data_IF_009137190475
#
_entry.id   IF_009137190475
#
_cell.length_a   1.000
_cell.length_b   1.000
_cell.length_c   1.000
_cell.angle_alpha   90.00
_cell.angle_beta   90.00
_cell.angle_gamma   90.00
#
_symmetry.space_group_name_H-M   'P 1'
#
loop_
_entity.id
_entity.type
_entity.pdbx_description
1 polymer ?
#
# COMPACT_ATOMS: atom_id res chain seq x y z
N UNK A 1 63.61 -2.88 -13.00
CA UNK A 1 62.96 -3.51 -11.71
C UNK A 1 63.24 -2.33 -10.77
N UNK A 2 62.41 -2.63 -9.80
CA UNK A 2 61.74 -2.38 -8.64
C UNK A 2 61.61 -0.73 -8.28
N UNK A 3 60.51 0.47 -7.78
CA UNK A 3 59.58 -0.41 -6.91
C UNK A 3 59.36 0.90 -5.97
N UNK A 4 58.02 1.25 -5.35
CA UNK A 4 56.96 1.99 -5.82
C UNK A 4 56.88 2.95 -4.71
N UNK A 5 56.65 4.33 -4.73
CA UNK A 5 56.67 5.42 -3.71
C UNK A 5 55.73 5.21 -2.76
N UNK A 6 55.80 4.80 -1.42
CA UNK A 6 55.44 5.00 -0.44
C UNK A 6 53.97 4.94 0.14
N UNK A 7 53.42 3.88 0.83
CA UNK A 7 52.41 3.47 1.71
C UNK A 7 52.08 4.07 2.64
N UNK A 8 50.62 4.40 2.57
CA UNK A 8 49.57 4.69 4.32
C UNK A 8 50.46 5.24 4.96
N UNK A 9 49.43 6.05 6.06
CA UNK A 9 48.91 5.82 7.41
C UNK A 9 47.95 7.68 7.73
N UNK A 10 46.93 7.48 7.49
CA UNK A 10 45.70 8.41 8.74
C UNK A 10 45.69 9.97 8.76
N UNK A 11 44.81 10.23 7.83
CA UNK A 11 43.53 11.02 8.10
C UNK A 11 42.41 10.97 7.56
N UNK A 12 41.51 9.44 7.12
CA UNK A 12 39.76 9.37 8.20
C UNK A 12 39.79 10.78 8.41
N UNK A 13 39.21 12.01 7.56
CA UNK A 13 38.64 13.13 8.05
C UNK A 13 37.43 12.61 6.76
N UNK A 14 36.08 11.71 7.35
CA UNK A 14 34.92 12.43 8.30
C UNK A 14 34.21 13.63 7.47
N UNK A 15 34.26 13.66 6.48
CA UNK A 15 33.01 14.62 5.96
C UNK A 15 31.48 13.56 5.16
N UNK A 16 31.51 12.31 6.00
CA UNK A 16 30.37 11.89 5.52
C UNK A 16 29.52 11.64 7.06
N UNK A 17 29.59 12.72 7.74
CA UNK A 17 28.67 12.47 9.07
C UNK A 17 28.69 14.40 9.75
N UNK A 18 27.80 14.94 8.50
CA UNK A 18 27.24 16.13 8.96
C UNK A 18 25.97 16.95 8.14
N UNK A 19 25.01 15.96 7.57
CA UNK A 19 23.66 16.78 8.37
C UNK A 19 22.37 15.33 8.29
N UNK A 20 22.54 15.02 9.92
CA UNK A 20 21.87 14.38 10.27
C UNK A 20 20.15 15.63 10.61
N UNK A 21 19.47 14.63 10.32
CA UNK A 21 17.99 14.87 10.79
C UNK A 21 17.67 16.53 10.00
N UNK A 22 16.70 16.38 9.26
CA UNK A 22 16.34 17.81 8.94
C UNK A 22 16.33 19.12 7.74
N UNK A 23 15.63 19.08 6.99
CA UNK A 23 15.77 19.81 6.16
C UNK A 23 16.31 19.88 4.80
N UNK A 24 16.08 19.11 3.61
CA UNK A 24 16.03 20.14 2.27
C UNK A 24 15.15 20.17 1.48
N UNK A 25 14.05 21.56 1.78
CA UNK A 25 13.48 21.75 0.57
C UNK A 25 12.78 20.59 -0.62
N UNK A 26 12.03 19.85 -0.77
CA UNK A 26 11.22 19.03 -1.49
C UNK A 26 9.93 19.31 -0.86
N UNK A 27 8.86 20.19 -1.45
CA UNK A 27 7.65 20.31 -0.98
C UNK A 27 7.03 19.59 -0.69
N UNK A 28 6.06 19.34 1.34
CA UNK A 28 5.22 19.08 1.40
C UNK A 28 4.69 17.69 0.75
N UNK A 29 5.71 16.45 1.19
CA UNK A 29 5.08 15.16 1.09
C UNK A 29 5.24 14.29 2.41
N UNK A 30 4.87 14.46 3.17
CA UNK A 30 5.17 13.62 5.07
C UNK A 30 4.39 12.70 4.84
N UNK A 31 5.54 11.76 4.08
CA UNK A 31 4.90 10.14 4.16
C UNK A 31 5.71 9.70 5.62
N UNK A 32 5.02 9.74 6.31
CA UNK A 32 5.78 9.61 8.05
C UNK A 32 5.47 8.38 8.12
N UNK A 33 6.59 7.14 8.45
CA UNK A 33 6.66 5.93 9.40
C UNK A 33 7.29 4.89 8.75
N UNK A 34 8.57 5.21 8.26
CA UNK A 34 8.82 4.36 7.00
C UNK A 34 10.47 3.99 7.42
N UNK A 35 10.78 3.04 7.40
CA UNK A 35 12.66 2.05 7.30
C UNK A 35 13.23 2.58 6.24
N UNK A 36 13.11 2.76 4.92
CA UNK A 36 13.61 3.36 3.83
C UNK A 36 12.52 4.03 2.44
N UNK A 37 12.97 5.35 2.10
CA UNK A 37 12.75 6.03 1.18
C UNK A 37 13.44 6.18 0.03
N UNK A 38 13.18 4.95 -1.68
CA UNK A 38 14.09 5.68 -2.47
C UNK A 38 13.35 6.20 -3.81
N UNK A 39 12.98 7.66 -3.94
CA UNK A 39 11.62 8.09 -4.56
C UNK A 39 10.52 8.07 -3.84
N UNK A 40 9.83 7.97 -4.95
CA UNK A 40 8.05 7.65 -3.84
C UNK A 40 7.24 5.97 -3.84
N UNK A 41 8.95 5.74 -3.64
CA UNK A 41 8.62 3.99 -3.29
C UNK A 41 8.96 4.10 -1.72
N UNK A 42 7.95 3.67 -0.87
CA UNK A 42 7.82 3.55 0.82
C UNK A 42 7.99 2.59 1.35
N UNK A 43 8.69 1.59 2.09
CA UNK A 43 8.88 0.76 2.67
C UNK A 43 8.86 -0.30 4.22
N UNK A 44 7.87 -0.57 4.65
CA UNK A 44 7.65 -1.23 6.29
C UNK A 44 9.21 -2.05 6.41
N UNK A 45 8.31 -2.75 7.54
CA UNK A 45 9.48 -3.71 8.09
C UNK A 45 8.50 -5.38 8.35
N UNK A 46 9.11 -6.65 9.32
CA UNK A 46 8.75 -7.79 9.26
C UNK A 46 7.18 -7.58 10.75
N UNK A 47 7.43 -5.90 11.05
CA UNK A 47 6.07 -5.93 12.01
C UNK A 47 5.32 -5.07 11.69
N UNK A 48 4.24 -4.54 12.68
CA UNK A 48 3.19 -3.36 12.39
C UNK A 48 3.65 -2.49 11.68
N UNK A 49 3.31 -1.78 11.01
CA UNK A 49 3.48 -0.31 10.36
C UNK A 49 3.13 0.82 10.31
N UNK A 50 2.79 2.12 10.49
CA UNK A 50 2.01 2.86 10.20
C UNK A 50 2.71 3.91 8.79
N UNK A 51 2.06 3.83 7.87
CA UNK A 51 3.02 4.56 6.37
C UNK A 51 1.40 5.55 6.31
N UNK A 52 1.97 6.98 6.05
CA UNK A 52 1.18 7.51 6.16
C UNK A 52 1.49 8.81 5.11
N UNK A 53 0.52 8.48 3.60
CA UNK A 53 1.05 9.33 2.71
C UNK A 53 0.01 10.66 2.10
N UNK A 54 -1.01 11.04 3.01
CA UNK A 54 -2.24 11.72 2.68
C UNK A 54 -2.22 13.09 2.55
N UNK A 55 -0.59 13.71 2.46
CA UNK A 55 -0.32 14.86 2.06
C UNK A 55 0.30 14.67 0.42
N UNK A 56 0.75 13.56 0.07
CA UNK A 56 0.95 13.16 -1.30
C UNK A 56 0.25 13.63 -2.13
N UNK A 57 0.09 14.41 -3.23
CA UNK A 57 -0.33 14.23 -4.35
C UNK A 57 0.36 13.53 -6.00
N UNK A 58 1.48 12.58 -5.26
CA UNK A 58 2.05 11.93 -6.44
C UNK A 58 1.69 10.70 -6.28
N UNK A 59 2.07 9.61 -7.42
CA UNK A 59 1.83 8.34 -7.45
C UNK A 59 2.96 7.57 -6.21
N UNK A 60 2.26 6.83 -5.47
CA UNK A 60 3.31 6.51 -4.56
C UNK A 60 3.18 4.34 -4.49
N UNK A 61 4.19 4.51 -3.98
CA UNK A 61 4.65 2.50 -3.89
C UNK A 61 4.45 2.52 -2.67
N UNK A 62 3.88 1.58 -1.73
CA UNK A 62 3.59 1.46 -0.08
C UNK A 62 3.88 0.07 0.04
N UNK A 63 4.56 -0.33 0.39
CA UNK A 63 5.14 -1.76 0.39
C UNK A 63 5.06 -2.32 2.46
N UNK A 64 4.04 -2.60 2.76
CA UNK A 64 3.85 -2.75 4.18
C UNK A 64 4.81 -3.76 4.90
N UNK A 65 4.66 -5.07 4.00
CA UNK A 65 5.99 -6.02 3.80
C UNK A 65 5.09 -7.68 5.24
N UNK A 66 5.06 -6.76 6.25
CA UNK A 66 4.43 -8.22 7.12
C UNK A 66 4.59 -7.78 8.74
N UNK A 67 3.38 -8.09 9.20
CA UNK A 67 3.06 -7.68 10.31
C UNK A 67 1.65 -6.59 10.03
N UNK A 68 0.77 -5.85 11.20
CA UNK A 68 -0.28 -5.72 11.15
C UNK A 68 -0.09 -4.48 10.59
N UNK A 69 -0.23 -3.82 9.28
CA UNK A 69 0.18 -2.23 9.17
C UNK A 69 -1.36 -1.85 8.82
N UNK A 70 -0.62 -0.03 8.39
CA UNK A 70 -1.75 1.04 8.36
C UNK A 70 -1.00 1.33 7.13
N UNK A 71 -1.52 1.30 5.87
CA UNK A 71 -0.96 2.26 4.93
C UNK A 71 -2.30 2.99 4.44
N UNK A 72 -1.62 4.12 4.18
CA UNK A 72 -2.35 5.35 3.57
C UNK A 72 -2.09 5.77 2.63
N UNK A 73 -2.39 6.26 1.24
CA UNK A 73 -1.84 7.09 0.09
C UNK A 73 -2.42 8.12 0.29
N UNK A 74 -2.16 9.21 -1.27
CA UNK A 74 -2.59 10.37 -1.32
C UNK A 74 -3.63 10.78 -1.83
N UNK A 75 -3.20 11.45 -3.20
CA UNK A 75 -4.67 11.87 -4.38
C UNK A 75 -3.81 11.39 -5.56
N UNK A 76 -2.94 10.91 -5.57
CA UNK A 76 -2.17 10.23 -6.94
C UNK A 76 -2.72 8.79 -7.16
N UNK A 77 -2.24 8.14 -7.72
CA UNK A 77 -2.91 7.01 -8.25
C UNK A 77 -1.67 5.92 -7.78
N UNK A 78 -2.00 5.70 -6.67
CA UNK A 78 -1.10 4.56 -5.22
C UNK A 78 -1.55 2.96 -5.25
N UNK A 79 -0.03 2.69 -5.20
CA UNK A 79 -0.14 1.16 -5.00
C UNK A 79 0.50 0.49 -3.55
N UNK A 80 -0.39 0.34 -2.92
CA UNK A 80 -0.39 -0.33 -1.77
C UNK A 80 -0.33 -1.49 -1.42
N UNK A 81 0.78 -2.30 -1.02
CA UNK A 81 0.72 -3.75 -0.48
C UNK A 81 1.06 -3.59 0.95
N UNK A 82 0.07 -4.54 1.51
CA UNK A 82 -0.13 -4.99 2.76
C UNK A 82 1.08 -5.95 3.41
N UNK A 83 0.67 -6.63 2.67
CA UNK A 83 1.48 -8.38 3.01
C UNK A 83 0.68 -9.41 3.85
N UNK A 84 1.74 -9.98 4.49
CA UNK A 84 0.73 -10.90 5.60
C UNK A 84 0.80 -10.14 7.01
N UNK A 85 -0.45 -10.30 7.31
CA UNK A 85 -0.52 -9.89 8.46
C UNK A 85 -2.50 -9.31 8.51
N UNK A 86 -2.92 -8.64 9.84
CA UNK A 86 -4.11 -8.25 9.83
C UNK A 86 -3.68 -6.79 9.34
N UNK A 87 -4.18 -6.15 8.04
CA UNK A 87 -3.76 -4.93 7.45
C UNK A 87 -4.94 -4.06 7.11
N UNK A 88 -4.42 -2.79 7.56
CA UNK A 88 -5.58 -1.56 6.99
C UNK A 88 -4.80 -0.78 5.95
N UNK A 89 -5.80 -0.93 4.62
CA UNK A 89 -5.07 0.04 3.20
C UNK A 89 -5.95 0.98 2.97
N UNK A 90 -5.35 2.08 3.16
CA UNK A 90 -6.82 3.32 2.51
C UNK A 90 -6.29 4.11 1.13
N UNK A 91 -6.61 3.94 -0.06
CA UNK A 91 -6.40 4.58 -1.38
C UNK A 91 -6.39 6.12 -0.94
N UNK A 92 -7.42 6.46 -0.97
CA UNK A 92 -8.06 7.81 -0.97
C UNK A 92 -8.25 8.87 -2.17
N UNK A 93 -7.81 8.82 -2.93
CA UNK A 93 -8.10 9.81 -4.03
C UNK A 93 -7.10 9.12 -5.58
N UNK A 94 -7.84 9.12 -6.47
CA UNK A 94 -6.51 8.23 -8.04
C UNK A 94 -7.59 7.12 -7.91
N UNK A 95 -6.97 6.51 -8.76
CA UNK A 95 -7.11 5.26 -9.48
C UNK A 95 -6.44 4.33 -9.05
N UNK A 96 -6.39 3.70 -7.52
CA UNK A 96 -5.53 3.04 -6.55
C UNK A 96 -5.32 1.40 -6.81
N UNK A 97 -4.42 0.87 -6.41
CA UNK A 97 -4.08 -0.47 -6.66
C UNK A 97 -3.76 -0.81 -5.19
N UNK A 98 -5.03 -1.77 -4.47
CA UNK A 98 -4.75 -1.92 -3.05
C UNK A 98 -4.82 -3.63 -3.37
N UNK A 99 -3.72 -3.97 -2.74
CA UNK A 99 -3.76 -5.42 -2.12
C UNK A 99 -3.92 -5.75 -0.49
N UNK A 100 -4.51 -6.74 -0.23
CA UNK A 100 -4.31 -7.24 1.65
C UNK A 100 -3.15 -7.89 1.87
N UNK A 101 -3.28 -9.10 1.42
CA UNK A 101 -2.43 -10.50 1.26
C UNK A 101 -2.43 -11.18 1.75
N UNK A 102 -2.34 -11.70 3.22
CA UNK A 102 -2.75 -12.81 3.84
C UNK A 102 -3.28 -12.58 5.52
N UNK A 103 -4.13 -13.21 6.04
CA UNK A 103 -5.10 -12.83 6.85
C UNK A 103 -6.28 -11.93 6.65
N UNK A 104 -6.71 -11.25 7.81
CA UNK A 104 -8.16 -10.94 7.31
C UNK A 104 -7.56 -8.97 7.27
N UNK A 105 -7.54 -8.66 6.27
CA UNK A 105 -7.58 -7.04 5.82
C UNK A 105 -8.56 -6.28 5.30
N UNK A 106 -8.62 -4.79 5.53
CA UNK A 106 -9.61 -3.59 5.56
C UNK A 106 -9.06 -2.95 4.59
N UNK A 107 -9.74 -3.15 3.44
CA UNK A 107 -9.13 -2.27 1.99
C UNK A 107 -9.93 -1.25 1.67
N UNK A 108 -10.09 -0.27 1.29
CA UNK A 108 -10.81 1.06 1.21
C UNK A 108 -10.35 1.79 -0.09
N UNK A 109 -10.74 1.44 -1.02
CA UNK A 109 -10.23 2.49 -2.03
C UNK A 109 -10.62 4.11 -2.37
N UNK A 110 -11.59 4.57 -1.99
CA UNK A 110 -12.72 5.69 -2.02
C UNK A 110 -12.55 6.95 -3.05
N UNK A 111 -12.01 7.57 -3.84
CA UNK A 111 -12.49 7.86 -4.92
C UNK A 111 -11.55 7.53 -6.14
N UNK A 112 -12.24 7.42 -7.14
CA UNK A 112 -11.49 6.84 -8.40
C UNK A 112 -12.11 5.70 -8.58
N UNK A 113 -11.48 4.41 -10.05
CA UNK A 113 -11.61 3.27 -10.14
C UNK A 113 -10.73 2.59 -9.90
N UNK A 114 -10.66 2.11 -8.48
CA UNK A 114 -10.03 1.68 -7.96
C UNK A 114 -9.63 -0.08 -8.33
N UNK A 115 -8.38 -1.13 -7.99
CA UNK A 115 -8.52 -2.26 -7.81
C UNK A 115 -7.69 -2.66 -6.62
N UNK A 116 -9.07 -3.13 -5.85
CA UNK A 116 -8.89 -4.01 -4.36
C UNK A 116 -9.10 -5.20 -4.59
N UNK A 117 -8.08 -6.09 -4.01
CA UNK A 117 -7.81 -7.81 -3.68
C UNK A 117 -7.21 -7.79 -2.65
N UNK A 118 -8.49 -8.54 -1.71
CA UNK A 118 -8.23 -9.29 -0.64
C UNK A 118 -6.81 -9.71 0.21
N UNK A 119 -7.27 -10.91 -0.83
CA UNK A 119 -5.61 -12.18 -0.78
C UNK A 119 -6.61 -13.13 -0.07
N UNK A 120 -5.96 -14.00 0.90
CA UNK A 120 -6.10 -15.07 1.80
C UNK A 120 -6.72 -14.68 3.22
N UNK A 121 -7.64 -15.11 3.93
CA UNK A 121 -8.29 -14.87 5.16
C UNK A 121 -9.51 -14.23 4.39
N UNK A 122 -10.44 -13.52 5.56
CA UNK A 122 -11.81 -12.95 5.49
C UNK A 122 -11.62 -10.99 5.58
N UNK A 123 -11.53 -10.95 3.86
CA UNK A 123 -11.66 -9.46 4.31
C UNK A 123 -12.37 -8.52 3.60
N UNK A 124 -12.24 -7.20 4.21
CA UNK A 124 -13.86 -6.56 3.86
C UNK A 124 -13.12 -5.62 2.93
N UNK A 125 -13.57 -5.37 2.03
CA UNK A 125 -13.44 -4.56 0.08
C UNK A 125 -14.43 -3.70 0.11
N UNK A 126 -13.85 -2.25 0.21
CA UNK A 126 -15.48 -1.18 -0.02
C UNK A 126 -14.35 -0.09 -1.05
N UNK A 127 -14.88 -0.61 -2.40
CA UNK A 127 -14.04 0.65 -3.34
C UNK A 127 -14.82 1.97 -3.10
N UNK A 128 -16.14 2.41 -2.95
CA UNK A 128 -16.81 3.94 -2.83
C UNK A 128 -16.95 4.33 -3.71
N UNK A 129 -16.36 5.80 -3.99
CA UNK A 129 -16.98 6.44 -5.18
C UNK A 129 -15.95 5.98 -6.72
N UNK A 130 -16.94 5.33 -7.49
CA UNK A 130 -15.82 5.57 -8.93
C UNK A 130 -16.66 4.06 -9.39
N UNK A 131 -15.81 3.65 -10.50
CA UNK A 131 -16.47 2.47 -11.16
C UNK A 131 -14.70 0.94 -10.61
N UNK A 132 -15.37 0.87 -9.55
CA UNK A 132 -14.28 -0.43 -9.05
C UNK A 132 -13.99 -1.59 -8.84
N UNK A 133 -13.15 -2.40 -9.27
CA UNK A 133 -12.55 -3.67 -9.54
C UNK A 133 -12.57 -4.46 -8.07
N UNK A 134 -13.02 -5.45 -7.27
CA UNK A 134 -12.90 -5.93 -6.20
C UNK A 134 -12.60 -7.27 -6.42
N UNK A 135 -11.76 -7.72 -5.77
CA UNK A 135 -11.50 -9.17 -5.82
C UNK A 135 -11.20 -9.60 -4.12
N UNK A 136 -12.24 -10.59 -3.87
CA UNK A 136 -12.44 -11.25 -2.58
C UNK A 136 -11.35 -12.06 -2.50
N UNK A 137 -11.04 -13.26 -2.88
CA UNK A 137 -10.42 -14.04 -2.26
C UNK A 137 -10.62 -15.87 -2.50
N UNK A 138 -9.69 -16.89 -1.81
CA UNK A 138 -10.40 -18.29 -1.90
C UNK A 138 -10.92 -18.03 -0.76
N UNK A 139 -11.39 -17.49 0.38
CA UNK A 139 -12.01 -17.05 1.86
C UNK A 139 -13.60 -16.53 1.60
N UNK A 140 -13.97 -16.51 2.95
CA UNK A 140 -15.40 -15.76 3.03
C UNK A 140 -14.86 -14.14 2.82
N UNK A 141 -15.12 -13.60 2.04
CA UNK A 141 -15.26 -11.99 1.78
C UNK A 141 -16.56 -11.36 2.16
N UNK A 142 -16.15 -9.86 2.52
CA UNK A 142 -17.77 -8.75 2.48
C UNK A 142 -16.85 -7.68 1.62
N UNK A 143 -18.03 -7.89 0.43
CA UNK A 143 -17.49 -7.05 -0.73
C UNK A 143 -18.02 -5.85 -1.20
N UNK A 144 -17.87 -4.55 -0.87
CA UNK A 144 -18.84 -3.59 -1.19
C UNK A 144 -18.31 -2.26 -2.52
N UNK A 145 -19.13 -2.48 -3.62
CA UNK A 145 -18.30 -1.51 -4.88
C UNK A 145 -19.12 -0.27 -4.16
N UNK A 146 -20.12 0.13 -3.70
CA UNK A 146 -20.14 1.90 -3.92
C UNK A 146 -21.00 2.68 -4.63
N UNK A 147 -20.93 3.50 -5.31
CA UNK A 147 -21.62 4.49 -5.98
C UNK A 147 -20.69 4.03 -7.30
N UNK A 148 -20.99 3.40 -8.26
CA UNK A 148 -21.02 3.60 -9.58
C UNK A 148 -21.11 2.17 -10.48
N UNK A 149 -20.24 1.63 -11.35
CA UNK A 149 -20.40 0.76 -11.88
C UNK A 149 -19.41 -0.05 -11.55
N UNK A 150 -19.69 -1.41 -10.58
CA UNK A 150 -18.64 -2.22 -10.24
C UNK A 150 -18.41 -3.25 -10.56
N UNK A 151 -17.27 -4.07 -10.59
CA UNK A 151 -17.07 -5.13 -11.11
C UNK A 151 -16.48 -5.96 -9.59
N UNK A 152 -17.23 -7.16 -9.02
CA UNK A 152 -16.89 -7.37 -7.26
C UNK A 152 -16.65 -9.17 -7.84
N UNK A 153 -16.05 -9.66 -7.75
CA UNK A 153 -15.72 -11.29 -7.76
C UNK A 153 -15.17 -11.74 -5.95
N UNK A 154 -15.66 -12.56 -5.47
CA UNK A 154 -15.64 -13.28 -4.38
C UNK A 154 -14.30 -14.35 -4.66
N UNK A 155 -14.20 -14.84 -5.54
CA UNK A 155 -13.87 -15.73 -5.99
C UNK A 155 -14.24 -17.31 -5.39
N UNK A 156 -13.42 -17.43 -4.49
CA UNK A 156 -13.37 -18.49 -3.16
C UNK A 156 -14.76 -18.36 -2.34
N UNK A 157 -14.59 -19.09 -1.34
CA UNK A 157 -15.97 -18.60 0.51
C UNK A 157 -16.86 -18.51 -0.19
N UNK A 158 -17.76 -18.19 0.88
CA UNK A 158 -19.27 -17.90 1.25
C UNK A 158 -19.52 -16.22 1.11
N UNK A 159 -19.48 -15.42 0.01
CA UNK A 159 -19.04 -14.06 0.48
C UNK A 159 -20.09 -13.62 0.27
N UNK A 160 -20.23 -12.17 0.67
CA UNK A 160 -21.58 -11.09 1.11
C UNK A 160 -20.67 -10.01 0.23
N UNK A 161 -21.97 -9.82 -0.57
CA UNK A 161 -21.86 -8.86 -1.51
C UNK A 161 -22.92 -8.06 -1.10
N UNK A 162 -22.43 -6.63 -0.58
CA UNK A 162 -23.74 -5.62 -0.41
C UNK A 162 -24.67 -5.28 -1.51
N UNK A 163 -25.99 -5.42 -1.57
CA UNK A 163 -26.85 -5.89 -2.16
C UNK A 163 -27.59 -4.16 -3.42
N UNK A 164 -26.37 -3.85 -4.14
CA UNK A 164 -26.59 -2.92 -5.50
C UNK A 164 -26.11 -2.78 -6.02
N UNK A 165 -24.70 -2.94 -5.83
CA UNK A 165 -23.42 -1.98 -6.34
C UNK A 165 -22.40 -2.68 -7.70
N UNK A 166 -22.56 -4.13 -6.98
CA UNK A 166 -21.64 -5.09 -7.83
C UNK A 166 -22.47 -5.73 -9.10
N UNK A 167 -21.97 -5.14 -10.73
CA UNK A 167 -21.82 -5.82 -11.46
C UNK A 167 -21.13 -7.34 -11.93
N UNK A 168 -21.68 -7.87 -11.02
CA UNK A 168 -20.56 -9.61 -11.02
C UNK A 168 -21.22 -10.34 -10.56
N UNK A 169 -21.15 -11.99 -11.65
CA UNK A 169 -21.60 -12.77 -10.73
C UNK A 169 -21.49 -13.03 -9.58
N UNK A 170 -22.84 -13.56 -8.67
CA UNK A 170 -22.96 -14.03 -7.56
C UNK A 170 -21.91 -15.67 -7.43
N UNK A 171 -21.28 -16.10 -6.90
CA UNK A 171 -20.47 -17.03 -6.88
C UNK A 171 -21.73 -18.00 -6.85
N UNK A 172 -21.74 -19.00 -8.30
CA UNK A 172 -22.50 -19.62 -8.79
C UNK A 172 -22.02 -21.28 -7.76
N UNK A 173 -23.29 -21.88 -7.00
CA UNK A 173 -22.48 -22.72 -5.92
C UNK A 173 -21.65 -23.92 -6.89
#
# INVERSE_FOLDING_TARGET
MKRPTITAALVLLMLLTLFGHGDTVQAQVTCTGHARSLGWSYYGTAGGDLINCRGSIADVVILGLGGNDILIGGQGNDTILGGPGEDFLFGRGGRDFLSGGSERDLLFGSNGGDVLVGGSGRDSLIGSNGNDVLYGGPDDDTLFGGPGIDICDGQGGSDDFAASDCEGTPNVP
#
